data_IF_340887416100
#
_entry.id   IF_340887416100
#
_cell.length_a   1.000
_cell.length_b   1.000
_cell.length_c   1.000
_cell.angle_alpha   90.00
_cell.angle_beta   90.00
_cell.angle_gamma   90.00
#
_symmetry.space_group_name_H-M   'P 1'
#
loop_
_entity.id
_entity.type
_entity.pdbx_description
1 polymer ?
#
# COMPACT_ATOMS: atom_id res chain seq x y z
N UNK A 1 -11.38 10.88 6.56
CA UNK A 1 -11.98 10.54 7.85
C UNK A 1 -12.07 9.94 8.97
N UNK A 2 -10.62 9.79 10.10
CA UNK A 2 -10.52 8.99 10.42
C UNK A 2 -11.30 9.30 12.43
N UNK A 3 -11.99 8.31 12.23
CA UNK A 3 -13.14 8.44 13.53
C UNK A 3 -12.70 8.53 14.94
N UNK A 4 -12.97 9.25 15.99
CA UNK A 4 -12.95 9.13 16.97
C UNK A 4 -12.08 8.20 17.89
N UNK A 5 -13.27 7.30 17.26
CA UNK A 5 -12.97 6.04 18.12
C UNK A 5 -12.10 5.19 17.56
N UNK A 6 -11.48 5.06 16.57
CA UNK A 6 -10.59 4.73 15.99
C UNK A 6 -9.22 5.10 16.30
N UNK A 7 -8.84 6.34 16.90
CA UNK A 7 -7.70 6.79 17.75
C UNK A 7 -7.51 5.95 19.19
N UNK A 8 -9.01 6.26 19.80
CA UNK A 8 -9.14 5.50 21.18
C UNK A 8 -9.04 4.05 21.10
N UNK A 9 -9.30 3.72 20.41
CA UNK A 9 -9.17 1.97 20.21
C UNK A 9 -7.56 1.62 19.56
N UNK A 10 -7.06 2.15 18.41
CA UNK A 10 -5.34 2.25 18.71
C UNK A 10 -4.25 2.46 20.01
N UNK A 11 -4.75 3.97 20.65
CA UNK A 11 -4.05 4.33 22.03
C UNK A 11 -4.45 2.95 22.92
N UNK A 12 -5.15 2.46 23.07
CA UNK A 12 -5.79 1.42 23.99
C UNK A 12 -4.97 0.36 24.31
N UNK A 13 -4.81 -0.04 22.30
CA UNK A 13 -4.48 -1.40 22.67
C UNK A 13 -2.63 -1.39 21.94
N UNK A 14 -2.27 -0.06 22.07
CA UNK A 14 -0.78 0.24 22.50
C UNK A 14 -0.56 0.56 23.80
N UNK A 15 -1.44 1.08 24.81
CA UNK A 15 -1.16 0.83 26.29
C UNK A 15 -0.97 -0.60 26.74
N UNK A 16 -1.75 -1.36 25.99
CA UNK A 16 -2.46 -2.68 26.02
C UNK A 16 -0.92 -3.51 26.62
N UNK A 17 -0.74 -3.45 25.10
CA UNK A 17 1.06 -4.24 24.50
C UNK A 17 1.60 -3.54 25.88
N UNK A 18 2.13 -1.95 26.16
CA UNK A 18 3.46 -1.63 26.47
C UNK A 18 3.34 -2.49 28.34
N UNK A 19 1.92 -2.45 28.68
CA UNK A 19 2.03 -3.40 29.92
C UNK A 19 2.09 -4.72 30.08
N UNK A 20 1.83 -5.53 28.80
CA UNK A 20 2.35 -6.62 28.36
C UNK A 20 3.99 -6.76 28.17
N UNK A 21 4.21 -6.17 27.68
CA UNK A 21 5.93 -6.22 27.70
C UNK A 21 6.73 -5.56 29.05
N UNK A 22 5.72 -5.49 29.78
CA UNK A 22 6.67 -4.44 31.22
C UNK A 22 6.62 -6.01 32.29
N UNK A 23 5.43 -6.83 31.82
CA UNK A 23 5.53 -8.25 32.68
C UNK A 23 5.80 -8.79 32.26
N UNK A 24 6.94 -9.17 30.94
CA UNK A 24 7.71 -10.46 30.57
C UNK A 24 6.84 -10.87 29.73
N UNK A 25 5.87 -10.77 28.91
CA UNK A 25 4.78 -11.68 27.92
C UNK A 25 4.00 -12.70 29.13
N UNK A 26 3.72 -12.60 30.04
CA UNK A 26 2.90 -13.65 30.91
C UNK A 26 1.27 -13.43 30.59
N UNK A 27 1.00 -12.46 29.95
CA UNK A 27 -0.57 -12.91 29.38
C UNK A 27 -1.41 -12.17 30.27
N UNK A 28 -0.93 -10.86 31.10
CA UNK A 28 -1.61 -10.69 32.28
C UNK A 28 -3.14 -10.07 31.96
N UNK A 29 -3.48 -10.91 33.55
CA UNK A 29 -5.19 -10.27 33.77
C UNK A 29 -5.49 -9.33 34.11
N UNK A 30 -5.60 -8.53 33.20
CA UNK A 30 -6.89 -7.10 33.95
C UNK A 30 -8.02 -7.38 35.07
N UNK A 31 -8.81 -6.38 34.99
CA UNK A 31 -10.49 -6.70 35.81
C UNK A 31 -10.91 -7.17 35.44
N UNK A 32 -11.58 -7.64 33.92
CA UNK A 32 -12.34 -7.59 33.03
C UNK A 32 -11.99 -8.69 32.13
N UNK A 33 -10.40 -8.79 31.80
CA UNK A 33 -10.11 -9.99 31.19
C UNK A 33 -8.27 -9.78 30.81
N UNK A 34 -7.95 -11.09 30.58
CA UNK A 34 -6.78 -11.69 30.51
C UNK A 34 -6.09 -10.54 28.45
N UNK A 35 -4.87 -10.27 28.55
CA UNK A 35 -4.39 -9.73 27.16
C UNK A 35 -4.34 -10.33 26.19
N UNK A 36 -4.44 -11.64 25.72
CA UNK A 36 -4.97 -12.27 25.09
C UNK A 36 -6.36 -12.23 24.51
N UNK A 37 -7.25 -12.43 25.34
CA UNK A 37 -9.06 -12.02 25.50
C UNK A 37 -8.89 -10.53 24.84
N UNK A 38 -8.51 -9.76 25.46
CA UNK A 38 -8.61 -8.27 25.10
C UNK A 38 -8.19 -7.71 23.99
N UNK A 39 -7.12 -8.16 23.28
CA UNK A 39 -6.54 -8.14 21.95
C UNK A 39 -7.19 -9.13 21.09
N UNK A 40 -7.71 -10.36 20.82
CA UNK A 40 -8.39 -11.09 20.17
C UNK A 40 -10.21 -9.33 20.05
N UNK A 41 -10.58 -9.47 21.52
CA UNK A 41 -11.65 -8.78 21.26
C UNK A 41 -11.82 -7.38 20.51
N UNK A 42 -10.28 -6.54 20.59
CA UNK A 42 -10.24 -5.48 19.51
C UNK A 42 -10.11 -5.88 18.35
N UNK A 43 -9.32 -6.55 17.87
CA UNK A 43 -9.40 -7.30 16.68
C UNK A 43 -10.15 -7.59 15.83
N UNK A 44 -11.36 -8.07 16.84
CA UNK A 44 -12.59 -8.50 15.92
C UNK A 44 -13.18 -7.02 15.99
N UNK A 45 -13.01 -6.07 16.90
CA UNK A 45 -14.16 -4.75 16.40
C UNK A 45 -13.45 -3.73 15.26
N UNK A 46 -11.86 -3.87 14.86
CA UNK A 46 -11.13 -3.32 13.93
C UNK A 46 -11.58 -4.39 12.51
N UNK A 47 -11.24 -5.36 12.58
CA UNK A 47 -12.14 -6.57 11.33
C UNK A 47 -13.16 -6.55 10.93
N UNK A 48 -14.00 -5.63 11.23
CA UNK A 48 -15.66 -5.25 11.09
C UNK A 48 -15.78 -4.09 10.52
N UNK A 49 -14.24 -3.45 10.64
CA UNK A 49 -14.51 -1.51 10.07
C UNK A 49 -13.84 -1.35 9.02
N UNK A 50 -12.95 -2.74 8.49
CA UNK A 50 -11.60 -2.98 8.11
C UNK A 50 -11.58 -4.43 7.33
N UNK A 51 -12.67 -4.87 6.61
CA UNK A 51 -13.24 -6.07 5.77
C UNK A 51 -11.86 -6.73 5.06
N UNK A 52 -11.18 -5.32 4.35
CA UNK A 52 -10.40 -5.82 3.34
C UNK A 52 -9.08 -6.62 3.85
N UNK A 53 -8.63 -5.87 4.79
CA UNK A 53 -7.08 -6.26 5.43
C UNK A 53 -6.79 -7.71 6.20
N UNK A 54 -6.04 -8.49 4.85
CA UNK A 54 -5.94 -9.96 5.56
C UNK A 54 -5.15 -10.19 6.55
N UNK A 55 -4.69 -9.05 7.18
CA UNK A 55 -3.51 -8.73 8.42
C UNK A 55 -3.68 -9.06 9.50
N UNK A 56 -5.55 -8.47 9.67
CA UNK A 56 -5.93 -8.90 10.93
C UNK A 56 -6.85 -9.94 11.11
N UNK A 57 -6.94 -11.35 9.56
CA UNK A 57 -7.47 -12.53 9.92
C UNK A 57 -6.28 -13.07 10.88
N UNK A 58 -5.32 -13.04 10.16
CA UNK A 58 -3.78 -13.62 10.18
C UNK A 58 -3.20 -13.49 11.96
N UNK A 59 -3.28 -12.28 12.31
CA UNK A 59 -3.26 -11.81 13.68
C UNK A 59 -4.03 -12.74 15.03
N UNK A 60 -5.69 -12.69 14.25
CA UNK A 60 -6.76 -12.93 15.35
C UNK A 60 -6.24 -14.75 15.59
N UNK A 61 -5.91 -15.80 14.15
CA UNK A 61 -5.76 -16.34 13.97
C UNK A 61 -4.26 -16.96 15.28
N UNK A 62 -3.03 -16.53 14.99
CA UNK A 62 -2.31 -16.39 16.00
C UNK A 62 -2.65 -16.27 17.17
N UNK A 63 -3.14 -15.17 17.69
CA UNK A 63 -2.85 -14.36 19.23
C UNK A 63 -4.39 -15.58 19.46
N UNK A 64 -4.95 -16.94 19.50
CA UNK A 64 -5.83 -17.41 19.90
C UNK A 64 -4.98 -18.47 20.52
N UNK A 65 -3.99 -18.58 20.08
CA UNK A 65 -2.29 -20.05 20.30
C UNK A 65 -1.46 -18.90 21.68
N UNK A 66 -1.63 -17.91 21.97
CA UNK A 66 -0.87 -16.83 22.76
C UNK A 66 -1.51 -17.51 24.18
N UNK A 67 -2.16 -17.91 24.67
CA UNK A 67 -1.73 -18.12 26.17
C UNK A 67 -1.13 -19.81 26.29
N UNK A 68 -1.30 -20.36 25.17
CA UNK A 68 -0.04 -21.80 25.45
C UNK A 68 1.27 -21.82 24.88
N UNK A 69 1.18 -20.25 24.06
CA UNK A 69 2.76 -20.24 23.50
C UNK A 69 4.01 -20.04 24.23
N UNK A 70 5.32 -20.37 24.55
CA UNK A 70 6.07 -19.98 25.12
C UNK A 70 6.76 -18.36 24.61
N UNK A 71 7.51 -18.06 25.72
CA UNK A 71 8.35 -16.61 25.61
C UNK A 71 8.70 -15.53 24.56
N UNK A 72 9.53 -16.85 23.77
CA UNK A 72 10.25 -16.51 22.45
C UNK A 72 9.20 -16.13 21.42
N UNK A 73 8.16 -17.47 21.10
CA UNK A 73 6.90 -17.22 20.74
C UNK A 73 5.83 -15.87 20.50
N UNK A 74 5.88 -15.60 21.87
CA UNK A 74 4.68 -14.01 22.42
C UNK A 74 5.45 -13.33 22.23
N UNK A 75 6.38 -12.72 22.59
CA UNK A 75 7.06 -11.79 22.06
C UNK A 75 7.41 -11.60 20.47
N UNK A 76 7.86 -12.71 19.54
CA UNK A 76 7.28 -12.58 18.61
C UNK A 76 5.90 -11.99 17.94
N UNK A 77 4.95 -12.56 18.42
CA UNK A 77 3.44 -12.33 18.11
C UNK A 77 2.86 -10.80 18.94
N UNK A 78 3.66 -10.43 19.54
CA UNK A 78 3.66 -9.06 20.10
C UNK A 78 4.08 -8.26 19.31
N UNK A 79 5.57 -8.56 18.77
CA UNK A 79 6.05 -7.52 17.35
C UNK A 79 5.63 -7.37 16.30
N UNK A 80 4.99 -8.74 15.79
CA UNK A 80 4.01 -9.06 14.80
C UNK A 80 2.43 -7.61 14.93
N UNK A 81 1.88 -7.65 15.70
CA UNK A 81 0.73 -6.70 16.54
C UNK A 81 1.52 -5.63 15.89
N UNK A 82 2.45 -5.09 16.59
CA UNK A 82 3.11 -3.60 17.00
C UNK A 82 3.39 -3.23 15.48
N UNK A 83 4.12 -4.22 14.27
CA UNK A 83 4.45 -3.87 13.31
C UNK A 83 3.25 -3.65 12.65
N UNK A 84 2.26 -4.11 12.44
CA UNK A 84 0.82 -4.06 11.37
C UNK A 84 -0.10 -2.99 12.58
N UNK A 85 0.15 -2.27 13.76
CA UNK A 85 -0.32 -1.39 14.02
C UNK A 85 0.26 -0.10 13.87
N UNK A 86 1.47 -0.09 13.70
CA UNK A 86 2.82 0.92 13.38
C UNK A 86 2.46 1.07 11.34
N UNK A 87 1.26 0.34 10.66
CA UNK A 87 1.63 0.67 9.25
C UNK A 87 -0.07 1.05 9.44
N UNK A 88 -0.42 2.20 9.92
CA UNK A 88 -1.59 2.69 9.72
C UNK A 88 -2.10 3.09 8.00
N UNK A 89 -2.49 2.31 7.51
CA UNK A 89 -3.08 2.66 6.04
C UNK A 89 -2.63 3.82 5.25
N UNK A 90 -1.98 2.99 4.56
CA UNK A 90 -1.38 4.12 3.40
C UNK A 90 0.10 3.62 2.35
N UNK A 91 0.71 3.04 2.86
CA UNK A 91 1.39 1.71 1.89
C UNK A 91 0.51 0.41 1.57
N UNK A 92 -0.11 0.58 0.72
CA UNK A 92 0.10 -0.66 -0.40
C UNK A 92 1.37 -0.62 -1.34
N UNK A 93 2.37 -0.58 -0.70
CA UNK A 93 3.71 -0.89 -1.39
C UNK A 93 3.35 -1.50 -2.68
N UNK A 94 3.05 -0.78 -3.67
CA UNK A 94 3.02 -1.83 -5.18
C UNK A 94 3.84 -3.02 -4.99
N UNK A 95 3.59 -4.14 -4.84
CA UNK A 95 4.48 -5.35 -4.64
C UNK A 95 5.45 -5.79 -5.61
N UNK A 96 6.33 -4.72 -5.21
CA UNK A 96 8.02 -5.50 -5.87
C UNK A 96 8.23 -6.57 -5.91
N UNK A 97 7.52 -7.49 -6.50
CA UNK A 97 8.78 -8.37 -6.99
C UNK A 97 10.24 -8.39 -6.27
N UNK A 98 10.54 -9.30 -5.33
CA UNK A 98 11.77 -9.38 -5.00
C UNK A 98 12.88 -8.83 -6.54
N UNK A 99 13.34 -7.59 -6.50
CA UNK A 99 14.29 -7.25 -7.44
C UNK A 99 15.51 -7.84 -6.82
N UNK A 100 15.79 -8.41 -7.59
CA UNK A 100 17.45 -8.93 -7.59
C UNK A 100 18.41 -7.86 -7.43
N UNK A 101 18.98 -7.21 -6.37
CA UNK A 101 20.27 -6.19 -6.58
C UNK A 101 21.01 -6.51 -7.49
N UNK A 102 20.65 -5.98 -8.92
CA UNK A 102 21.73 -5.78 -9.54
C UNK A 102 22.96 -4.78 -9.02
N UNK A 103 24.14 -5.15 -9.11
CA UNK A 103 25.23 -4.31 -8.85
C UNK A 103 25.00 -2.69 -9.38
N UNK A 104 25.30 -1.61 -8.29
CA UNK A 104 24.12 -0.63 -8.74
C UNK A 104 25.32 -0.09 -9.53
N UNK A 105 25.26 0.10 -11.07
CA UNK A 105 25.56 0.61 -11.96
C UNK A 105 25.33 2.18 -12.41
N UNK A 106 26.28 2.86 -12.75
CA UNK A 106 26.05 4.43 -12.92
C UNK A 106 25.16 4.65 -14.21
N UNK A 107 24.10 5.03 -14.09
CA UNK A 107 22.76 5.56 -14.90
C UNK A 107 23.58 5.78 -16.57
N UNK A 108 24.69 6.33 -16.71
CA UNK A 108 25.46 7.02 -17.54
C UNK A 108 26.24 6.22 -18.25
N UNK A 109 26.19 4.52 -17.88
CA UNK A 109 26.71 3.79 -18.43
C UNK A 109 25.85 2.70 -19.48
N UNK A 110 24.88 2.87 -18.45
CA UNK A 110 23.87 1.81 -19.03
C UNK A 110 22.81 2.88 -20.14
N UNK A 111 23.08 1.81 -21.23
CA UNK A 111 21.97 2.00 -22.37
C UNK A 111 21.18 1.63 -21.90
N UNK A 112 20.00 2.63 -22.97
CA UNK A 112 18.41 2.75 -22.63
C UNK A 112 17.49 1.66 -23.20
N UNK A 113 18.49 0.08 -23.86
CA UNK A 113 17.40 -0.99 -24.21
C UNK A 113 18.08 -1.98 -23.04
N UNK A 114 18.38 -1.62 -21.85
CA UNK A 114 18.69 -2.50 -20.80
C UNK A 114 17.71 -2.08 -19.82
N UNK A 115 16.73 -1.08 -19.82
CA UNK A 115 15.76 -0.55 -19.00
C UNK A 115 14.67 -1.24 -19.17
N UNK A 116 14.37 -2.05 -18.39
CA UNK A 116 13.22 -2.39 -17.87
C UNK A 116 11.59 -1.86 -18.56
N UNK A 117 11.34 -2.91 -19.92
CA UNK A 117 10.82 -2.29 -20.54
C UNK A 117 10.54 -1.32 -22.10
N UNK A 118 12.66 -1.27 -21.90
CA UNK A 118 12.45 -0.52 -23.41
C UNK A 118 12.89 -2.13 -24.02
N UNK A 119 12.31 -2.93 -25.16
CA UNK A 119 12.93 -3.41 -26.14
C UNK A 119 13.55 -2.83 -27.45
N UNK A 120 14.01 -3.80 -28.20
CA UNK A 120 14.54 -3.19 -29.04
C UNK A 120 13.82 -1.97 -30.32
N UNK A 121 12.54 -2.49 -30.41
CA UNK A 121 12.45 -1.61 -31.24
C UNK A 121 12.06 -0.13 -30.30
N UNK A 122 11.79 0.28 -29.74
CA UNK A 122 11.61 1.43 -28.37
C UNK A 122 13.16 1.98 -27.96
N UNK A 123 13.94 0.75 -27.79
CA UNK A 123 14.77 1.45 -28.12
C UNK A 123 15.72 2.35 -29.27
N UNK A 124 15.35 1.64 -30.64
CA UNK A 124 15.81 2.57 -31.62
C UNK A 124 14.90 3.89 -31.56
N UNK A 125 13.77 3.80 -31.06
CA UNK A 125 12.95 4.67 -31.28
C UNK A 125 13.46 5.68 -30.78
N UNK A 126 13.88 5.68 -29.16
CA UNK A 126 14.59 6.29 -28.10
C UNK A 126 15.70 7.21 -28.74
N UNK A 127 16.62 6.05 -29.52
CA UNK A 127 17.35 6.75 -29.86
C UNK A 127 17.75 7.27 -31.22
N UNK A 128 16.42 7.65 -32.27
CA UNK A 128 16.19 8.83 -32.68
C UNK A 128 15.51 9.64 -32.33
N UNK A 129 15.09 9.97 -31.11
CA UNK A 129 14.81 10.76 -30.08
C UNK A 129 15.96 11.47 -29.84
N UNK A 130 16.95 11.04 -29.92
CA UNK A 130 18.72 11.44 -29.11
C UNK A 130 18.87 11.09 -28.08
N UNK A 131 18.00 9.77 -27.26
CA UNK A 131 18.10 9.40 -25.96
C UNK A 131 18.65 8.08 -25.94
N UNK A 132 20.01 7.94 -25.71
CA UNK A 132 20.66 6.97 -25.69
C UNK A 132 21.11 6.36 -24.22
N UNK A 133 21.21 6.94 -23.34
CA UNK A 133 21.70 6.31 -22.27
C UNK A 133 20.37 6.34 -21.02
N UNK A 134 20.26 5.76 -19.73
CA UNK A 134 19.65 5.36 -19.26
C UNK A 134 19.37 7.43 -18.51
N UNK A 135 20.28 7.74 -18.52
CA UNK A 135 20.79 9.25 -17.54
C UNK A 135 19.72 10.00 -18.69
N UNK A 136 19.83 9.81 -19.73
CA UNK A 136 18.84 10.82 -20.75
C UNK A 136 17.79 10.23 -20.49
N UNK A 137 17.52 9.07 -20.48
CA UNK A 137 15.76 8.87 -20.51
C UNK A 137 15.35 9.36 -18.77
N UNK A 138 16.12 9.49 -17.99
CA UNK A 138 15.55 10.34 -16.88
C UNK A 138 15.64 11.98 -16.47
N UNK A 139 16.39 12.56 -17.66
CA UNK A 139 16.37 13.46 -17.94
C UNK A 139 15.53 14.51 -19.28
N UNK A 140 15.00 13.28 -19.99
CA UNK A 140 13.56 13.76 -20.77
C UNK A 140 12.22 13.93 -20.34
N UNK A 141 12.13 15.50 -20.00
CA UNK A 141 11.05 15.74 -18.93
C UNK A 141 9.35 15.47 -20.24
N UNK A 142 8.82 15.10 -19.59
CA UNK A 142 7.33 15.46 -20.81
C UNK A 142 7.05 17.11 -21.07
N UNK A 143 6.54 17.00 -22.17
CA UNK A 143 6.70 18.52 -22.69
C UNK A 143 5.27 19.21 -22.18
N UNK A 144 4.10 18.26 -22.23
CA UNK A 144 2.88 18.50 -21.39
C UNK A 144 2.30 17.56 -20.39
N UNK A 145 1.97 17.48 -19.57
CA UNK A 145 0.85 17.50 -18.34
C UNK A 145 -0.40 17.71 -18.40
N UNK A 146 -1.06 16.32 -19.02
CA UNK A 146 -2.46 16.18 -18.53
C UNK A 146 -2.93 16.27 -17.34
N UNK A 147 -3.51 16.55 -16.93
CA UNK A 147 -4.40 16.64 -15.53
C UNK A 147 -5.08 16.11 -16.03
N UNK A 148 -5.91 15.03 -15.61
CA UNK A 148 -7.23 14.03 -15.85
C UNK A 148 -7.87 14.18 -14.25
N UNK A 149 -7.34 14.68 -13.35
CA UNK A 149 -8.20 14.79 -11.99
C UNK A 149 -9.65 15.61 -12.24
N UNK A 150 -9.43 16.95 -12.73
CA UNK A 150 -10.64 17.75 -13.50
C UNK A 150 -12.06 17.45 -14.10
N UNK A 151 -13.38 16.69 -13.37
CA UNK A 151 -14.16 16.18 -13.89
C UNK A 151 -14.97 17.26 -14.83
N UNK A 152 -15.24 17.71 -15.71
CA UNK A 152 -16.34 18.53 -16.62
C UNK A 152 -17.58 17.69 -16.76
N UNK A 153 -18.50 18.30 -16.20
CA UNK A 153 -20.12 18.08 -16.26
C UNK A 153 -20.12 18.40 -17.93
N UNK A 154 -21.01 16.95 -18.71
CA UNK A 154 -21.30 16.74 -20.18
C UNK A 154 -22.16 18.93 -20.79
N UNK A 155 -22.65 19.19 -19.24
CA UNK A 155 -23.66 20.04 -19.89
C UNK A 155 -22.71 21.32 -20.20
N UNK A 156 -21.48 21.76 -19.56
CA UNK A 156 -20.58 22.37 -19.44
C UNK A 156 -19.69 22.53 -20.49
N UNK A 157 -19.80 21.69 -21.12
CA UNK A 157 -18.53 21.74 -22.16
C UNK A 157 -18.38 23.01 -23.34
N UNK A 158 -17.48 23.47 -23.23
CA UNK A 158 -16.75 24.57 -24.22
C UNK A 158 -16.43 23.91 -25.61
N UNK A 159 -16.71 24.50 -27.17
CA UNK A 159 -16.67 24.08 -27.98
C UNK A 159 -14.80 24.20 -28.56
N UNK A 160 -13.83 23.60 -28.72
CA UNK A 160 -12.36 23.84 -28.70
C UNK A 160 -11.42 23.65 -27.99
N UNK A 161 -11.93 23.22 -26.33
CA UNK A 161 -11.54 23.02 -25.01
C UNK A 161 -11.12 21.38 -25.17
N UNK A 162 -10.11 20.69 -24.71
CA UNK A 162 -9.96 19.36 -24.27
C UNK A 162 -10.61 19.31 -22.93
N UNK A 163 -11.24 18.27 -22.96
CA UNK A 163 -12.14 18.53 -21.85
C UNK A 163 -12.08 16.86 -21.17
N UNK A 164 -12.25 16.45 -19.48
CA UNK A 164 -11.82 15.45 -19.27
C UNK A 164 -13.72 14.74 -19.08
N UNK A 165 -14.23 13.47 -19.58
CA UNK A 165 -15.69 13.26 -18.84
C UNK A 165 -15.82 11.52 -18.51
N UNK A 166 -16.85 11.44 -17.25
CA UNK A 166 -17.17 10.20 -17.48
C UNK A 166 -18.43 9.85 -17.19
N UNK A 167 -18.48 8.68 -18.00
CA UNK A 167 -19.81 8.85 -18.47
C UNK A 167 -19.87 6.70 -18.80
N UNK A 168 -21.22 6.73 -19.05
CA UNK A 168 -21.63 4.96 -19.29
C UNK A 168 -21.56 4.74 -20.92
N UNK A 169 -21.27 4.18 -21.47
CA UNK A 169 -21.62 4.04 -23.31
C UNK A 169 -22.91 2.68 -22.94
N UNK A 170 -23.66 3.66 -23.57
CA UNK A 170 -24.96 2.93 -24.12
C UNK A 170 -25.29 2.22 -25.39
N UNK A 171 -24.84 2.87 -26.17
CA UNK A 171 -24.72 2.03 -27.62
C UNK A 171 -23.44 2.91 -28.53
N UNK A 172 -22.70 1.40 -29.24
CA UNK A 172 -21.94 1.81 -30.05
C UNK A 172 -22.56 1.71 -31.54
N UNK A 173 -22.07 2.80 -32.27
CA UNK A 173 -22.72 2.82 -34.02
C UNK A 173 -21.32 2.54 -34.66
N UNK A 174 -21.11 1.72 -35.69
CA UNK A 174 -19.59 1.80 -36.60
C UNK A 174 -20.34 2.39 -37.82
N UNK A 175 -19.91 3.47 -38.07
CA UNK A 175 -20.02 4.01 -39.77
C UNK A 175 -18.72 3.93 -40.61
N UNK A 176 -19.04 3.24 -41.79
CA UNK A 176 -18.18 2.85 -42.57
C UNK A 176 -18.30 3.91 -43.76
N UNK A 177 -17.18 4.07 -44.06
CA UNK A 177 -17.54 4.88 -45.40
C UNK A 177 -16.84 4.14 -46.67
#
# INVERSE_FOLDING_TARGET
MVTKEQIENLETLKKAVEAEVKHNYINISGKTCSFSKFVLGEIHRISKIYPENAAWKNLYEIFQSYPVSGLSHRMKMVKQLIKNIKKPLGEQELREKPVKETPARNPEDVDVMYVKGVGPKIGAMLNKLGIFTAYDLLHYYPRKHLDYANRTLISDLEVGTDVTIFGRIVSTGFFTS
#
